data_IF_911010822580
#
_entry.id   IF_911010822580
#
_cell.length_a   1.000
_cell.length_b   1.000
_cell.length_c   1.000
_cell.angle_alpha   90.00
_cell.angle_beta   90.00
_cell.angle_gamma   90.00
#
_symmetry.space_group_name_H-M   'P 1'
#
loop_
_entity.id
_entity.type
_entity.pdbx_description
1 polymer ?
#
# COMPACT_ATOMS: atom_id res chain seq x y z
N UNK A 1 6.03 4.53 -14.24
CA UNK A 1 6.21 3.90 -13.11
C UNK A 1 4.52 3.13 -13.56
N UNK A 2 4.66 1.73 -13.18
CA UNK A 2 3.34 1.44 -13.03
C UNK A 2 2.52 0.93 -12.04
N UNK A 3 1.92 1.42 -11.69
CA UNK A 3 0.69 1.19 -10.40
C UNK A 3 0.27 -0.29 -10.34
N UNK A 4 0.97 -1.12 -9.60
CA UNK A 4 0.77 -2.64 -9.40
C UNK A 4 -0.54 -3.00 -8.30
N UNK A 5 -0.43 -2.16 -7.03
CA UNK A 5 -1.59 -2.35 -6.51
C UNK A 5 -1.95 -1.30 -6.05
N UNK A 6 -2.83 -0.92 -5.47
CA UNK A 6 -4.06 0.01 -5.19
C UNK A 6 -4.89 0.04 -4.16
N UNK A 7 -4.82 0.30 -2.84
CA UNK A 7 -6.27 0.38 -1.87
C UNK A 7 -7.01 1.92 -1.61
N UNK A 8 -7.86 1.55 -0.99
CA UNK A 8 -8.48 2.41 -0.11
C UNK A 8 -8.98 1.81 0.94
N UNK A 9 -8.80 2.72 2.32
CA UNK A 9 -8.77 1.90 3.23
C UNK A 9 -9.18 3.13 4.63
N UNK A 10 -9.47 2.82 5.80
CA UNK A 10 -9.73 3.76 7.00
C UNK A 10 -9.32 2.97 7.99
N UNK A 11 -8.27 3.51 8.44
CA UNK A 11 -7.35 2.94 9.64
C UNK A 11 -6.94 1.33 8.47
N UNK A 12 -6.83 0.27 9.90
CA UNK A 12 -7.09 -1.17 9.56
C UNK A 12 -7.86 -1.44 8.60
N UNK A 13 -8.97 -1.28 8.75
CA UNK A 13 -10.51 -1.63 7.53
C UNK A 13 -10.34 -1.07 5.88
N UNK A 14 -9.84 -1.87 4.72
CA UNK A 14 -9.75 -2.01 3.55
C UNK A 14 -11.26 -1.48 2.91
N UNK A 15 -11.77 -0.88 2.57
CA UNK A 15 -12.91 -0.64 1.64
C UNK A 15 -12.83 -1.06 0.38
N UNK A 16 -11.68 -0.84 -0.60
CA UNK A 16 -11.62 -1.18 -2.19
C UNK A 16 -10.39 -1.31 -2.13
N UNK A 17 -10.24 -2.66 -3.25
CA UNK A 17 -8.57 -3.24 -3.67
C UNK A 17 -8.77 -3.54 -4.81
N UNK A 18 -7.43 -3.14 -5.48
CA UNK A 18 -7.01 -3.66 -6.89
C UNK A 18 -5.65 -3.39 -7.04
N UNK A 19 -5.89 -4.71 -7.83
CA UNK A 19 -3.95 -5.58 -7.91
C UNK A 19 -4.01 -5.56 -9.30
N UNK A 20 -3.25 -5.34 -10.41
CA UNK A 20 -2.51 -5.34 -11.46
C UNK A 20 -2.47 -6.90 -11.61
N UNK A 21 -1.35 -7.61 -10.95
CA UNK A 21 -0.35 -9.04 -10.71
C UNK A 21 -1.07 -9.70 -9.14
N UNK A 22 -1.39 -10.78 -9.42
CA UNK A 22 -1.37 -11.83 -8.25
C UNK A 22 -0.45 -11.72 -7.39
N UNK A 23 -0.01 -11.50 -6.00
CA UNK A 23 0.75 -11.60 -5.19
C UNK A 23 0.54 -11.23 -3.58
N UNK A 24 1.50 -11.35 -3.07
CA UNK A 24 1.05 -11.01 -1.86
C UNK A 24 0.78 -9.43 -1.27
N UNK A 25 0.24 -8.67 -2.01
CA UNK A 25 0.04 -7.54 -1.90
C UNK A 25 -1.17 -6.95 -0.22
N UNK A 26 -1.71 -7.92 -0.22
CA UNK A 26 -2.96 -7.66 1.34
C UNK A 26 -2.18 -8.01 2.53
N UNK A 27 -1.25 -8.99 2.70
CA UNK A 27 -0.71 -9.47 3.63
C UNK A 27 0.81 -7.78 3.98
N UNK A 28 1.34 -7.61 2.75
CA UNK A 28 2.10 -6.31 3.31
C UNK A 28 1.40 -5.12 3.74
N UNK A 29 0.06 -4.72 2.68
CA UNK A 29 -0.89 -3.50 3.24
C UNK A 29 -1.22 -3.50 4.36
N UNK A 30 -1.88 -4.82 4.70
CA UNK A 30 -2.47 -4.40 6.34
C UNK A 30 -1.11 -4.59 7.31
N UNK A 31 0.00 -4.59 7.30
CA UNK A 31 0.98 -4.70 8.03
C UNK A 31 1.70 -3.25 7.83
N UNK A 32 1.24 -2.67 6.69
CA UNK A 32 1.40 -1.04 6.51
C UNK A 32 0.23 -0.14 7.05
N UNK A 33 -0.72 -0.53 7.01
CA UNK A 33 -1.88 0.34 7.54
C UNK A 33 -2.08 0.25 9.30
N UNK A 34 -1.35 -0.91 9.73
CA UNK A 34 -1.17 -0.96 11.05
C UNK A 34 -0.13 0.33 11.73
N UNK A 35 0.73 0.74 10.75
CA UNK A 35 1.89 1.86 11.02
C UNK A 35 1.03 2.97 10.52
N UNK A 36 0.56 2.99 9.66
CA UNK A 36 -0.39 4.86 9.45
C UNK A 36 -0.71 5.32 10.72
N UNK A 37 -0.08 6.17 11.02
CA UNK A 37 -1.22 7.24 12.04
C UNK A 37 -2.58 7.54 11.27
N UNK A 38 -3.30 7.99 12.09
CA UNK A 38 -4.58 8.51 11.61
C UNK A 38 -4.70 10.01 11.07
N UNK A 39 -3.60 10.85 11.88
CA UNK A 39 -3.26 12.02 11.37
C UNK A 39 -3.26 12.10 8.98
N UNK A 40 -3.88 13.18 8.96
CA UNK A 40 -3.90 13.58 7.50
C UNK A 40 -2.37 13.98 7.03
N UNK A 41 -1.69 12.82 7.14
CA UNK A 41 0.11 13.20 6.20
C UNK A 41 -0.12 12.14 4.68
N UNK A 42 0.49 12.27 3.78
CA UNK A 42 1.04 12.11 2.34
C UNK A 42 2.67 11.06 3.12
N UNK A 43 2.25 9.74 3.05
CA UNK A 43 3.69 9.36 3.44
C UNK A 43 3.91 8.22 1.84
N UNK A 44 5.29 8.19 1.52
CA UNK A 44 5.33 7.14 0.45
C UNK A 44 6.53 6.34 0.95
N UNK A 45 6.23 5.06 1.75
CA UNK A 45 6.97 4.00 1.83
C UNK A 45 7.51 3.27 0.97
N UNK A 46 8.92 3.54 0.29
CA UNK A 46 9.70 2.41 0.01
C UNK A 46 10.17 1.09 0.10
N UNK A 47 9.73 0.00 0.07
CA UNK A 47 10.24 -1.38 0.75
C UNK A 47 11.27 -1.87 -0.01
N UNK A 48 12.39 -1.91 0.53
CA UNK A 48 14.02 -2.65 -0.42
C UNK A 48 13.96 -4.16 -1.30
N UNK A 49 13.88 -3.65 -2.64
CA UNK A 49 14.14 -5.01 -3.34
C UNK A 49 14.74 -6.24 -2.10
N UNK A 50 13.66 -6.91 -2.35
CA UNK A 50 13.70 -8.77 -2.73
C UNK A 50 13.73 -8.87 -4.20
N UNK A 51 14.88 -9.61 -4.63
CA UNK A 51 15.53 -9.91 -6.17
C UNK A 51 14.30 -10.40 -6.79
N UNK A 52 13.77 -9.42 -7.52
CA UNK A 52 13.38 -9.57 -8.59
C UNK A 52 12.70 -8.53 -9.76
N UNK A 53 11.95 -7.54 -8.91
CA UNK A 53 11.46 -6.57 -9.67
C UNK A 53 11.22 -5.31 -8.39
N UNK A 54 11.08 -3.74 -8.75
CA UNK A 54 10.81 -2.32 -8.45
C UNK A 54 9.14 -2.16 -8.17
N UNK A 55 9.40 -2.81 -6.72
CA UNK A 55 7.23 -2.68 -6.55
C UNK A 55 7.50 -1.25 -5.37
N UNK A 56 7.46 -0.20 -6.02
CA UNK A 56 7.04 0.83 -5.27
C UNK A 56 5.65 1.13 -4.90
N UNK A 57 5.28 0.95 -3.94
CA UNK A 57 3.88 1.04 -3.39
C UNK A 57 3.53 2.81 -3.00
N UNK A 58 2.90 3.40 -3.85
CA UNK A 58 2.59 4.66 -3.72
C UNK A 58 1.05 4.87 -2.61
N UNK A 59 1.08 4.88 -1.52
CA UNK A 59 -0.07 4.81 -0.32
C UNK A 59 -0.72 6.45 -0.45
N UNK A 60 -1.17 6.81 -1.05
CA UNK A 60 -2.14 8.11 -0.90
C UNK A 60 -3.14 8.31 -0.34
N UNK A 61 -2.86 8.52 0.97
CA UNK A 61 -4.22 9.02 1.97
C UNK A 61 -4.45 10.58 1.87
N UNK A 62 -6.11 10.56 1.68
CA UNK A 62 -6.93 11.56 1.42
C UNK A 62 -8.05 10.92 2.72
N UNK A 63 -8.36 12.05 3.99
CA UNK A 63 -9.59 11.84 4.33
C UNK A 63 -10.72 12.65 3.47
#
# INVERSE_FOLDING_TARGET
MAILFAVVARGTTILAKHAWCGGNFLEVTEQILAKIPSENNKLTYSHGKSLNSPQSLLIEWRD
#
